data_IF_352913046360
#
_entry.id   IF_352913046360
#
_cell.length_a   1.000
_cell.length_b   1.000
_cell.length_c   1.000
_cell.angle_alpha   90.00
_cell.angle_beta   90.00
_cell.angle_gamma   90.00
#
_symmetry.space_group_name_H-M   'P 1'
#
loop_
_entity.id
_entity.type
_entity.pdbx_description
1 polymer ?
#
# COMPACT_ATOMS: atom_id res chain seq x y z
N UNK A 1 7.19 -19.37 13.80
CA UNK A 1 5.77 -18.56 12.46
C UNK A 1 6.45 -18.84 11.40
N UNK A 2 5.44 -19.71 10.71
CA UNK A 2 5.39 -20.27 9.34
C UNK A 2 6.25 -18.72 8.73
N UNK A 3 7.61 -18.86 7.49
CA UNK A 3 8.12 -17.73 6.94
C UNK A 3 6.73 -16.91 6.00
N UNK A 4 6.06 -17.36 5.53
CA UNK A 4 4.47 -16.88 5.25
C UNK A 4 3.41 -15.84 5.67
N UNK A 5 3.74 -16.18 6.99
CA UNK A 5 2.74 -15.25 7.47
C UNK A 5 3.38 -13.80 7.95
N UNK A 6 5.21 -13.91 8.09
CA UNK A 6 5.59 -13.04 7.86
C UNK A 6 5.51 -12.02 6.87
N UNK A 7 5.97 -12.44 5.33
CA UNK A 7 5.74 -12.21 3.92
C UNK A 7 4.63 -11.36 4.14
N UNK A 8 3.97 -12.17 4.39
CA UNK A 8 2.53 -11.12 4.40
C UNK A 8 2.22 -10.31 5.54
N UNK A 9 2.86 -10.11 6.96
CA UNK A 9 2.53 -9.34 8.00
C UNK A 9 3.76 -7.86 6.94
N UNK A 10 5.10 -8.26 6.39
CA UNK A 10 5.85 -6.91 6.05
C UNK A 10 5.06 -6.48 4.43
N UNK A 11 4.57 -7.55 3.68
CA UNK A 11 3.93 -6.38 1.90
C UNK A 11 2.26 -5.93 3.29
N UNK A 12 1.74 -5.60 4.37
CA UNK A 12 0.86 -5.28 4.74
C UNK A 12 1.26 -3.48 5.40
N UNK A 13 2.48 -3.71 5.81
CA UNK A 13 2.80 -3.04 6.53
C UNK A 13 3.67 -1.89 5.61
N UNK A 14 4.18 -2.53 4.43
CA UNK A 14 4.73 -1.88 3.01
C UNK A 14 2.96 -1.37 2.23
N UNK A 15 1.92 -1.65 2.45
CA UNK A 15 0.98 -1.20 1.80
C UNK A 15 0.33 -0.07 2.71
N UNK A 16 0.26 -0.36 4.01
CA UNK A 16 0.21 0.88 4.81
C UNK A 16 0.90 2.01 5.02
N UNK A 17 2.55 2.23 4.92
CA UNK A 17 3.65 2.91 4.49
C UNK A 17 2.99 3.29 2.91
N UNK A 18 2.99 3.17 2.24
CA UNK A 18 2.41 3.66 0.71
C UNK A 18 1.43 4.69 0.88
N UNK A 19 0.06 4.05 1.11
CA UNK A 19 -0.99 4.98 1.76
C UNK A 19 -0.36 6.22 3.01
N UNK A 20 -0.06 5.63 3.79
CA UNK A 20 0.20 7.63 4.39
C UNK A 20 1.38 8.15 3.95
N UNK A 21 2.47 7.85 2.68
CA UNK A 21 3.35 8.20 2.16
C UNK A 21 2.34 9.23 0.54
N UNK A 22 1.27 8.32 0.49
CA UNK A 22 0.41 9.07 -0.23
C UNK A 22 -0.18 10.37 0.63
N UNK A 23 -0.81 10.43 1.67
CA UNK A 23 -1.24 11.46 2.42
C UNK A 23 -0.31 12.32 2.83
N UNK A 24 0.63 12.07 2.74
CA UNK A 24 2.05 13.15 3.13
C UNK A 24 2.35 13.72 1.49
N UNK A 25 1.95 13.20 0.53
CA UNK A 25 2.33 13.52 -1.13
C UNK A 25 1.37 14.70 -1.19
N UNK A 26 0.04 14.18 -0.88
CA UNK A 26 -1.01 14.93 -1.21
C UNK A 26 -1.18 16.42 -0.38
N UNK A 27 -0.44 16.48 0.83
CA UNK A 27 -0.85 17.52 1.83
C UNK A 27 0.36 18.42 2.04
N UNK A 28 1.44 17.85 0.67
CA UNK A 28 3.03 18.72 0.79
C UNK A 28 2.42 20.08 -0.04
N UNK A 29 2.71 21.33 0.46
CA UNK A 29 2.72 22.55 0.35
C UNK A 29 3.65 22.76 -0.43
N UNK A 30 5.00 22.02 -0.93
CA UNK A 30 6.19 22.67 -1.38
C UNK A 30 6.14 21.50 -2.66
N UNK A 31 6.74 22.42 -3.91
CA UNK A 31 6.57 21.74 -5.24
C UNK A 31 5.27 22.18 -5.91
N UNK A 32 5.33 21.82 -6.82
CA UNK A 32 3.83 21.93 -8.34
C UNK A 32 2.85 20.95 -7.61
N UNK A 33 1.95 21.60 -7.39
CA UNK A 33 0.45 20.91 -6.60
C UNK A 33 -0.13 19.76 -7.45
N UNK A 34 0.63 19.96 -9.06
CA UNK A 34 -0.24 18.94 -10.10
C UNK A 34 0.74 17.68 -9.68
N UNK A 35 2.10 17.58 -9.87
CA UNK A 35 2.83 16.87 -9.31
C UNK A 35 2.51 15.81 -8.06
N UNK A 36 2.63 16.62 -7.30
CA UNK A 36 2.22 16.02 -5.68
C UNK A 36 0.94 15.08 -5.43
N UNK A 37 -0.58 15.99 -6.09
CA UNK A 37 -1.16 14.96 -6.41
C UNK A 37 -1.35 13.60 -6.98
N UNK A 38 -0.12 14.01 -8.34
CA UNK A 38 -0.20 13.06 -9.31
C UNK A 38 0.61 11.75 -8.84
N UNK A 39 1.72 12.01 -7.90
CA UNK A 39 2.20 11.24 -6.77
C UNK A 39 1.17 10.56 -5.66
N UNK A 40 0.84 11.09 -5.27
CA UNK A 40 -0.16 11.06 -4.10
C UNK A 40 -1.02 9.88 -4.96
N UNK A 41 -1.75 10.05 -5.86
CA UNK A 41 -2.95 9.29 -6.21
C UNK A 41 -1.73 7.59 -6.52
N UNK A 42 -0.83 8.07 -7.30
CA UNK A 42 0.44 6.52 -7.57
C UNK A 42 0.19 6.07 -6.31
N UNK A 43 0.68 6.60 -5.26
CA UNK A 43 1.39 5.81 -4.12
C UNK A 43 0.03 5.23 -3.38
N UNK A 44 -1.02 5.73 -3.58
CA UNK A 44 -2.18 5.12 -2.89
C UNK A 44 -2.34 4.01 -3.74
N UNK A 45 -2.96 4.11 -5.20
CA UNK A 45 -3.14 3.23 -6.11
C UNK A 45 -2.46 1.65 -5.44
N UNK A 46 -1.36 1.95 -5.40
CA UNK A 46 -0.21 0.57 -4.97
C UNK A 46 -0.12 0.35 -4.09
N UNK A 47 -0.35 1.47 -2.52
CA UNK A 47 -1.13 1.05 -2.24
C UNK A 47 -1.75 -0.21 -1.17
N UNK A 48 -2.95 0.73 -1.86
CA UNK A 48 -4.10 -0.35 -1.90
C UNK A 48 -3.99 -1.58 -2.34
N UNK A 49 -3.44 -1.64 -3.75
CA UNK A 49 -3.49 -3.18 -4.78
C UNK A 49 -2.41 -3.87 -3.71
N UNK A 50 -1.72 -3.69 -2.93
CA UNK A 50 -0.62 -4.14 -2.06
C UNK A 50 -1.31 -5.17 -1.30
N UNK A 51 -2.64 -4.33 -0.39
CA UNK A 51 -3.76 -4.76 0.43
C UNK A 51 -4.87 -5.61 0.09
N UNK A 52 -5.25 -5.38 -1.24
CA UNK A 52 -5.67 -6.50 -1.94
C UNK A 52 -5.89 -7.70 -2.33
N UNK A 53 -3.99 -7.71 -3.10
CA UNK A 53 -3.17 -8.90 -3.55
C UNK A 53 -3.18 -9.66 -1.82
N UNK A 54 -2.99 -9.20 -0.59
CA UNK A 54 -2.82 -9.65 0.42
C UNK A 54 -4.61 -10.27 0.65
N UNK A 55 -5.18 -9.62 1.07
CA UNK A 55 -6.81 -10.15 1.05
C UNK A 55 -6.93 -11.55 0.12
N UNK A 56 -6.73 -11.18 -1.39
CA UNK A 56 -6.87 -12.45 -2.09
C UNK A 56 -5.94 -13.97 -1.98
N UNK A 57 -4.83 -13.51 -1.90
CA UNK A 57 -3.87 -14.76 -1.14
C UNK A 57 -3.99 -15.36 0.07
N UNK A 58 -4.65 -14.29 0.75
CA UNK A 58 -5.19 -15.27 2.14
C UNK A 58 -6.26 -15.29 2.18
N UNK A 59 -7.21 -15.51 1.02
CA UNK A 59 -8.65 -15.94 1.52
C UNK A 59 -8.09 -17.18 -0.17
N UNK A 60 -7.69 -17.01 -0.59
CA UNK A 60 -7.38 -18.93 -1.93
C UNK A 60 -6.77 -19.41 -0.87
N UNK A 61 -6.01 -19.29 0.04
CA UNK A 61 -5.37 -20.45 0.99
C UNK A 61 -6.57 -20.48 1.91
N UNK A 62 -7.28 -20.22 2.39
CA UNK A 62 -8.24 -20.30 3.41
C UNK A 62 -9.10 -21.50 2.96
N UNK A 63 -9.24 -21.28 1.97
CA UNK A 63 -10.62 -22.42 0.45
C UNK A 63 -9.61 -23.77 0.41
N UNK A 64 -8.38 -23.71 0.69
CA UNK A 64 -7.65 -25.08 0.30
C UNK A 64 -7.14 -25.51 1.16
#
# INVERSE_FOLDING_TARGET
MEKKKIVNFIACIIGVYLIIRSFFWYTRSQGDPSQNKFFAIIYFCIGILAIIIQLIVNYIKKKK
#
